data_IF_035359772640
#
_entry.id   IF_035359772640
#
_cell.length_a   1.000
_cell.length_b   1.000
_cell.length_c   1.000
_cell.angle_alpha   90.00
_cell.angle_beta   90.00
_cell.angle_gamma   90.00
#
_symmetry.space_group_name_H-M   'P 1'
#
loop_
_entity.id
_entity.type
_entity.pdbx_description
1 polymer ?
#
# COMPACT_ATOMS: atom_id res chain seq x y z
N UNK A 1 -9.35 -5.45 -6.50
CA UNK A 1 -8.24 -4.56 -5.55
C UNK A 1 -9.07 -3.41 -5.81
N UNK A 2 -9.89 -2.88 -4.98
CA UNK A 2 -9.64 -0.97 -4.46
C UNK A 2 -8.37 -0.70 -4.25
N UNK A 3 -8.44 0.34 -5.34
CA UNK A 3 -7.34 1.39 -5.02
C UNK A 3 -7.32 2.29 -3.96
N UNK A 4 -6.67 2.24 -3.29
CA UNK A 4 -6.52 3.44 -1.90
C UNK A 4 -5.86 4.43 -2.01
N UNK A 5 -5.41 4.83 -2.73
CA UNK A 5 -4.37 5.94 -2.98
C UNK A 5 -3.75 6.26 -4.51
N UNK A 6 -3.30 7.50 -5.05
CA UNK A 6 -2.35 7.38 -6.09
C UNK A 6 -1.88 8.85 -6.23
N UNK A 7 -0.81 8.46 -6.15
CA UNK A 7 0.52 10.08 -6.57
C UNK A 7 1.52 9.56 -7.54
N UNK A 8 2.13 10.43 -7.98
CA UNK A 8 3.13 10.40 -8.77
C UNK A 8 3.47 9.04 -9.75
N UNK A 9 2.35 8.74 -10.23
CA UNK A 9 2.03 7.88 -11.14
C UNK A 9 2.29 6.45 -10.06
N UNK A 10 1.98 6.03 -9.50
CA UNK A 10 2.04 5.02 -8.31
C UNK A 10 0.58 5.19 -7.69
N UNK A 11 0.16 3.74 -8.22
CA UNK A 11 -1.32 3.53 -7.39
C UNK A 11 -0.82 2.28 -6.47
N UNK A 12 -1.77 2.95 -4.85
CA UNK A 12 -1.80 1.86 -4.31
C UNK A 12 -2.90 1.23 -3.71
N UNK A 13 -2.73 0.08 -3.25
CA UNK A 13 -4.08 -1.00 -3.35
C UNK A 13 -3.87 -1.64 -2.41
N UNK A 14 -5.11 -2.83 -1.57
CA UNK A 14 -5.05 -4.15 -0.72
C UNK A 14 -6.25 -4.38 -1.37
N UNK A 15 -6.00 -5.98 -1.23
CA UNK A 15 -7.22 -7.09 -1.82
C UNK A 15 -8.06 -7.81 -0.26
N UNK A 16 -8.97 -8.13 -0.58
CA UNK A 16 -9.93 -8.37 0.33
C UNK A 16 -9.20 -10.57 0.59
N UNK A 17 -8.82 -10.91 -0.50
CA UNK A 17 -8.12 -12.61 -0.79
C UNK A 17 -7.19 -12.48 -0.42
N UNK A 18 -5.85 -11.25 0.51
CA UNK A 18 -5.13 -11.14 0.15
C UNK A 18 -4.79 -11.52 1.91
N UNK A 19 -3.80 -12.73 2.43
CA UNK A 19 -3.40 -13.36 3.50
C UNK A 19 -2.56 -12.55 4.35
N UNK A 20 -2.11 -12.88 5.30
CA UNK A 20 -1.42 -12.48 6.32
C UNK A 20 0.20 -12.87 5.76
N UNK A 21 1.25 -12.07 6.46
CA UNK A 21 0.91 -10.88 7.00
C UNK A 21 0.59 -9.15 6.41
N UNK A 22 0.11 -8.58 7.28
CA UNK A 22 -0.66 -7.35 7.17
C UNK A 22 0.44 -6.91 5.73
N UNK A 23 0.09 -6.55 4.24
CA UNK A 23 0.62 -5.67 3.41
C UNK A 23 -0.27 -4.99 2.51
N UNK A 24 0.43 -4.06 1.73
CA UNK A 24 -0.15 -3.12 0.74
C UNK A 24 0.73 -3.38 -0.56
N UNK A 25 0.01 -3.22 -2.19
CA UNK A 25 0.39 -3.44 -2.98
C UNK A 25 0.95 -2.35 -4.01
N UNK A 26 1.72 -2.29 -4.43
CA UNK A 26 2.08 -0.86 -5.32
C UNK A 26 2.29 -1.17 -6.75
N UNK A 27 1.44 -0.20 -7.26
CA UNK A 27 1.79 -0.34 -8.97
C UNK A 27 1.90 0.75 -9.51
N UNK A 28 3.13 0.54 -10.56
CA UNK A 28 3.84 1.82 -11.40
C UNK A 28 3.93 1.26 -12.80
N UNK A 29 4.06 2.61 -13.87
CA UNK A 29 4.27 1.95 -14.98
C UNK A 29 5.16 1.08 -15.29
N UNK A 30 6.10 1.22 -14.79
CA UNK A 30 7.69 0.09 -14.78
C UNK A 30 7.72 -1.11 -13.60
N UNK A 31 6.91 -0.81 -12.83
CA UNK A 31 7.04 -2.32 -11.72
C UNK A 31 5.95 -2.58 -11.14
N UNK A 32 6.12 -3.07 -9.87
CA UNK A 32 5.45 -3.30 -8.46
C UNK A 32 5.56 -3.63 -7.23
N UNK A 33 5.23 -3.27 -6.06
CA UNK A 33 6.28 -3.67 -4.46
C UNK A 33 4.89 -4.42 -4.03
N UNK A 34 5.26 -4.88 -3.19
CA UNK A 34 4.72 -5.65 -1.59
C UNK A 34 5.39 -5.17 -0.65
N UNK A 35 4.61 -4.34 0.41
CA UNK A 35 5.21 -4.03 1.18
C UNK A 35 4.49 -4.28 2.60
N UNK A 36 4.84 -4.44 3.62
CA UNK A 36 4.44 -4.86 4.85
C UNK A 36 4.16 -3.56 5.70
N UNK A 37 2.65 -3.91 6.37
CA UNK A 37 1.70 -2.48 7.06
C UNK A 37 3.01 -2.25 8.39
N UNK A 38 2.83 -3.14 9.03
CA UNK A 38 3.45 -2.79 10.40
C UNK A 38 5.06 -2.79 10.74
N UNK A 39 5.58 -2.87 9.62
CA UNK A 39 7.20 -3.16 9.53
C UNK A 39 7.80 -1.77 8.74
N UNK A 40 7.52 -1.91 7.71
CA UNK A 40 7.03 -0.99 6.14
C UNK A 40 8.48 -2.03 5.32
N UNK A 41 8.60 -3.40 5.92
CA UNK A 41 9.40 -3.96 5.00
C UNK A 41 9.07 -4.18 3.72
N UNK A 42 9.82 -4.15 3.07
CA UNK A 42 9.57 -4.47 1.29
C UNK A 42 9.73 -5.84 1.17
N UNK A 43 8.44 -6.60 0.91
CA UNK A 43 8.29 -8.38 1.01
C UNK A 43 8.79 -8.26 -0.97
N UNK A 44 8.68 -7.64 -1.62
CA UNK A 44 9.15 -8.01 -2.87
C UNK A 44 9.02 -6.44 -3.65
N UNK A 45 9.92 -6.24 -4.39
CA UNK A 45 9.98 -5.06 -5.44
C UNK A 45 10.40 -5.00 -6.47
N UNK A 46 9.96 -4.68 -7.79
CA UNK A 46 10.51 -4.50 -8.84
C UNK A 46 10.27 -2.66 -9.15
N UNK A 47 10.62 -1.90 -8.53
CA UNK A 47 10.34 -1.06 -8.13
C UNK A 47 11.92 0.03 -8.27
N UNK A 48 11.55 1.31 -9.07
CA UNK A 48 13.24 1.87 -9.08
C UNK A 48 13.10 2.35 -7.95
N UNK A 49 14.46 3.00 -6.97
CA UNK A 49 14.82 2.82 -5.54
C UNK A 49 13.75 3.96 -5.42
N UNK A 50 14.13 5.34 -6.41
CA UNK A 50 13.45 6.78 -6.17
C UNK A 50 11.82 6.36 -5.66
N UNK A 51 10.78 5.65 -7.10
CA UNK A 51 9.77 5.49 -6.92
C UNK A 51 9.28 4.52 -5.02
N UNK A 52 10.23 3.54 -4.28
CA UNK A 52 10.32 3.01 -3.83
C UNK A 52 10.23 4.06 -2.32
N UNK A 53 11.12 4.52 -2.59
CA UNK A 53 11.05 6.05 -1.38
C UNK A 53 10.07 6.74 -0.93
N UNK A 54 9.28 6.44 -2.16
CA UNK A 54 8.21 7.90 -2.19
C UNK A 54 7.26 6.89 -1.56
N UNK A 55 6.97 5.73 -2.01
CA UNK A 55 5.83 4.61 -1.75
C UNK A 55 6.66 4.16 0.50
N UNK A 56 7.69 3.96 0.61
CA UNK A 56 7.86 4.48 2.11
C UNK A 56 7.48 5.13 2.86
N UNK A 57 7.79 6.51 2.38
CA UNK A 57 7.86 7.91 2.93
C UNK A 57 5.90 7.97 3.26
N UNK A 58 5.78 7.40 2.62
CA UNK A 58 4.03 7.89 2.36
C UNK A 58 3.65 6.49 2.87
N UNK A 59 3.91 5.85 3.28
CA UNK A 59 2.98 4.32 4.16
C UNK A 59 3.78 4.62 5.33
N UNK A 60 4.79 5.34 6.01
CA UNK A 60 4.70 6.15 6.86
C UNK A 60 4.15 7.21 7.62
N UNK A 61 4.09 8.10 7.02
CA UNK A 61 2.94 9.30 7.12
C UNK A 61 1.09 8.64 7.41
N UNK A 62 1.16 7.06 6.94
CA UNK A 62 -0.18 6.88 6.52
C UNK A 62 -0.12 4.98 7.48
N UNK A 63 0.61 4.58 8.20
CA UNK A 63 0.18 3.37 8.89
C UNK A 63 -0.84 3.03 9.62
N UNK A 64 -1.42 4.02 10.28
CA UNK A 64 -2.67 4.03 10.94
C UNK A 64 -3.98 3.53 10.26
N UNK A 65 -3.56 4.38 9.00
CA UNK A 65 -5.21 4.09 8.12
C UNK A 65 -4.87 3.42 7.09
N UNK A 66 -3.51 2.98 6.80
CA UNK A 66 -3.26 1.26 5.93
C UNK A 66 -3.71 0.07 7.19
N UNK A 67 -3.15 0.36 8.04
CA UNK A 67 -4.21 -0.83 9.48
C UNK A 67 -5.50 -1.08 9.46
N UNK A 68 -6.43 0.22 9.41
CA UNK A 68 -7.15 0.52 9.73
C UNK A 68 -8.12 -0.17 8.37
N UNK A 69 -7.59 -0.25 7.25
CA UNK A 69 -7.97 -0.91 6.01
C UNK A 69 -7.83 -2.33 5.81
N UNK A 70 -6.14 -2.45 6.47
CA UNK A 70 -6.29 -4.00 6.47
C UNK A 70 -7.74 -4.46 7.33
N UNK A 71 -7.98 -4.32 8.59
CA UNK A 71 -8.71 -4.85 9.35
C UNK A 71 -10.34 -4.58 8.64
N UNK A 72 -10.80 -3.67 7.80
CA UNK A 72 -11.84 -3.51 6.99
C UNK A 72 -11.64 -4.59 5.87
N UNK A 73 -11.12 -4.83 5.17
CA UNK A 73 -10.38 -5.66 4.38
C UNK A 73 -10.63 -7.46 4.67
N UNK A 74 -10.32 -7.86 6.37
CA UNK A 74 -10.31 -8.95 6.20
C UNK A 74 -11.93 -9.29 7.34
N UNK A 75 -12.32 -8.32 7.36
CA UNK A 75 -14.09 -8.29 7.65
C UNK A 75 -14.92 -8.13 6.19
N UNK A 76 -14.45 -7.93 4.78
CA UNK A 76 -15.62 -7.58 4.28
C UNK A 76 -15.80 -6.46 4.29
N UNK A 77 -14.71 -5.13 4.91
CA UNK A 77 -15.98 -4.04 4.71
C UNK A 77 -14.92 -3.28 3.68
N UNK A 78 -15.98 -2.11 3.18
CA UNK A 78 -15.70 -0.75 2.40
C UNK A 78 -13.67 -0.15 2.81
N UNK A 79 -13.20 -0.59 2.01
CA UNK A 79 -12.12 0.14 1.99
C UNK A 79 -12.25 2.01 1.78
N UNK A 80 -11.06 2.76 2.78
CA UNK A 80 -11.59 3.88 3.06
C UNK A 80 -10.28 4.50 1.90
N UNK A 81 -10.30 5.44 1.43
CA UNK A 81 -9.26 6.35 0.34
C UNK A 81 -8.50 7.01 1.28
N UNK A 82 -7.23 6.91 1.26
CA UNK A 82 -6.27 7.32 2.14
C UNK A 82 -5.18 8.31 0.97
N UNK A 83 -5.34 9.48 1.58
CA UNK A 83 -4.54 10.77 1.50
C UNK A 83 -3.42 10.78 0.70
N UNK A 84 -3.14 11.15 -0.95
CA UNK A 84 -1.61 11.05 -1.44
C UNK A 84 -0.87 11.60 -0.69
N UNK A 85 0.57 10.94 -1.49
CA UNK A 85 1.68 12.53 -0.71
C UNK A 85 2.01 13.48 -2.02
N UNK A 86 2.25 14.44 -1.11
CA UNK A 86 1.74 15.51 -1.60
C UNK A 86 3.40 15.95 -2.40
#
# INVERSE_FOLDING_TARGET
MPTISRFLGISIAMFFDDHGPPHFHVRHAEGSAKVRIDTLEVIESTLRRRQLRFVLAWAELRQAELSDNWRRARAGETLQPIAPLR
#
